data_IF_442782493954
#
_entry.id   IF_442782493954
#
_cell.length_a   1.000
_cell.length_b   1.000
_cell.length_c   1.000
_cell.angle_alpha   90.00
_cell.angle_beta   90.00
_cell.angle_gamma   90.00
#
_symmetry.space_group_name_H-M   'P 1'
#
loop_
_entity.id
_entity.type
_entity.pdbx_description
1 polymer ?
#
# COMPACT_ATOMS: atom_id res chain seq x y z
N UNK A 1 10.18 20.38 -13.17
CA UNK A 1 10.70 19.08 -11.87
C UNK A 1 9.86 17.96 -12.08
N UNK A 2 10.53 16.76 -12.66
CA UNK A 2 10.18 15.65 -13.20
C UNK A 2 9.84 14.86 -12.25
N UNK A 3 8.38 14.02 -12.31
CA UNK A 3 7.97 13.56 -11.26
C UNK A 3 8.46 11.99 -11.36
N UNK A 4 8.50 11.40 -9.98
CA UNK A 4 9.52 10.27 -9.53
C UNK A 4 8.10 9.47 -8.78
N UNK A 5 8.36 8.23 -9.17
CA UNK A 5 7.51 7.19 -8.21
C UNK A 5 8.56 6.59 -7.00
N UNK A 6 8.18 6.43 -5.93
CA UNK A 6 8.05 6.25 -4.57
C UNK A 6 7.71 5.08 -3.79
N UNK A 7 8.45 4.17 -3.36
CA UNK A 7 8.05 2.74 -2.25
C UNK A 7 8.14 3.29 -1.18
N UNK A 8 7.41 3.06 0.30
CA UNK A 8 7.70 3.57 1.94
C UNK A 8 7.08 2.12 2.50
N UNK A 9 7.53 1.61 3.07
CA UNK A 9 6.93 0.75 4.35
C UNK A 9 6.66 1.17 5.56
N UNK A 10 6.83 2.57 5.68
CA UNK A 10 6.05 3.40 6.72
C UNK A 10 4.88 2.95 7.22
N UNK A 11 4.48 3.34 8.66
CA UNK A 11 2.83 2.53 8.87
C UNK A 11 2.61 3.78 8.78
N UNK A 12 2.70 5.09 9.05
CA UNK A 12 2.54 6.62 9.54
C UNK A 12 2.00 6.93 7.72
N UNK A 13 0.64 7.32 7.55
CA UNK A 13 -0.10 7.54 6.35
C UNK A 13 -1.18 8.16 7.07
N UNK A 14 -1.52 9.25 6.11
CA UNK A 14 -2.62 10.05 6.42
C UNK A 14 -3.99 9.57 6.08
N UNK A 15 -4.65 9.20 6.80
CA UNK A 15 -5.97 8.49 6.49
C UNK A 15 -7.05 9.02 5.61
N UNK A 16 -7.69 10.26 5.52
CA UNK A 16 -8.01 11.10 4.62
C UNK A 16 -7.25 10.37 3.08
N UNK A 17 -5.91 10.60 3.45
CA UNK A 17 -5.63 10.53 1.70
C UNK A 17 -5.54 8.98 1.50
N UNK A 18 -5.46 8.38 2.45
CA UNK A 18 -5.60 6.75 2.01
C UNK A 18 -7.12 6.63 1.40
N UNK A 19 -8.17 7.25 2.48
CA UNK A 19 -9.04 6.88 2.27
C UNK A 19 -9.82 7.38 0.94
N UNK A 20 -9.58 8.37 0.56
CA UNK A 20 -9.56 9.38 -0.81
C UNK A 20 -9.29 8.33 -2.29
N UNK A 21 -7.58 8.04 -1.54
CA UNK A 21 -7.54 6.52 -3.00
C UNK A 21 -8.31 5.87 -3.19
N UNK A 22 -8.68 4.97 -1.95
CA UNK A 22 -9.51 4.00 -1.95
C UNK A 22 -10.99 4.47 -2.25
N UNK A 23 -11.41 5.52 -2.37
CA UNK A 23 -12.50 6.13 -3.23
C UNK A 23 -13.06 6.26 -4.64
N UNK A 24 -11.32 6.70 -5.06
CA UNK A 24 -11.48 6.76 -6.91
C UNK A 24 -11.20 5.72 -6.92
N UNK A 25 -11.03 4.24 -6.52
CA UNK A 25 -11.30 3.18 -7.14
C UNK A 25 -12.60 2.03 -7.16
N UNK A 26 -13.29 3.39 -6.33
CA UNK A 26 -14.81 2.46 -6.36
C UNK A 26 -15.66 1.84 -4.92
N UNK A 27 -14.16 2.24 -4.20
CA UNK A 27 -14.33 0.86 -2.60
C UNK A 27 -15.15 1.89 -2.07
N UNK A 28 -15.66 0.95 -0.95
CA UNK A 28 -16.94 1.68 0.33
C UNK A 28 -16.11 2.30 1.02
N UNK A 29 -15.99 4.24 1.17
CA UNK A 29 -15.63 4.34 2.68
C UNK A 29 -15.39 3.51 3.79
N UNK A 30 -14.86 2.84 4.64
CA UNK A 30 -14.64 2.84 6.00
C UNK A 30 -14.46 3.36 7.10
N UNK A 31 -14.83 3.07 8.21
CA UNK A 31 -15.05 3.87 9.20
C UNK A 31 -13.18 4.08 9.75
N UNK A 32 -12.25 5.41 9.48
CA UNK A 32 -11.24 5.54 10.36
C UNK A 32 -10.44 5.05 11.28
N UNK A 33 -11.26 5.02 11.96
CA UNK A 33 -10.60 4.21 13.43
C UNK A 33 -10.68 2.58 13.01
N UNK A 34 -11.59 1.85 12.38
CA UNK A 34 -11.03 0.99 11.99
C UNK A 34 -9.69 0.51 11.24
N UNK A 35 -9.77 1.43 9.81
CA UNK A 35 -8.64 1.73 9.13
C UNK A 35 -7.38 1.63 9.56
N UNK A 36 -7.37 2.38 10.58
CA UNK A 36 -6.06 2.91 11.87
C UNK A 36 -6.00 1.38 12.34
N UNK A 37 -6.89 0.68 12.63
CA UNK A 37 -6.25 -0.33 13.52
C UNK A 37 -5.93 -1.44 12.40
N UNK A 38 -6.63 -1.64 11.53
CA UNK A 38 -6.34 -2.41 10.50
C UNK A 38 -4.59 -2.13 10.00
N UNK A 39 -4.19 -0.89 10.00
CA UNK A 39 -2.31 -0.83 9.23
C UNK A 39 -1.83 -1.10 10.92
N UNK A 40 -1.91 -0.50 11.92
CA UNK A 40 -1.75 -0.30 13.30
C UNK A 40 -1.13 -2.45 13.51
N UNK A 41 -2.01 -3.17 12.87
CA UNK A 41 -2.04 -4.81 12.85
C UNK A 41 -1.37 -5.35 11.78
N UNK A 42 -1.44 -4.43 10.82
CA UNK A 42 -0.61 -5.13 9.90
C UNK A 42 0.94 -5.55 9.62
N UNK A 43 1.09 -6.49 9.36
CA UNK A 43 2.38 -7.26 9.50
C UNK A 43 3.40 -5.80 8.50
N UNK A 44 3.11 -6.16 7.31
CA UNK A 44 3.53 -4.88 5.98
C UNK A 44 2.32 -3.93 6.24
N UNK A 45 3.11 -2.65 5.50
CA UNK A 45 2.45 -1.51 4.95
C UNK A 45 3.11 -1.32 4.08
N UNK A 46 2.90 -1.70 2.94
CA UNK A 46 3.71 -0.11 1.75
C UNK A 46 2.32 0.84 1.11
N UNK A 47 3.55 1.96 0.66
CA UNK A 47 3.00 2.99 -0.02
C UNK A 47 3.67 3.21 -0.84
N UNK A 48 2.98 3.73 -1.83
CA UNK A 48 3.29 4.39 -3.10
C UNK A 48 3.34 5.78 -3.38
N UNK A 49 3.80 6.80 -3.65
CA UNK A 49 3.91 7.88 -3.48
C UNK A 49 4.21 8.33 -5.55
N UNK A 50 3.55 9.55 -5.64
CA UNK A 50 4.28 10.87 -7.14
C UNK A 50 4.54 11.55 -6.19
N UNK A 51 5.90 12.04 -6.44
CA UNK A 51 6.26 13.44 -5.71
C UNK A 51 6.84 13.94 -7.13
N UNK A 52 6.31 15.05 -6.99
CA UNK A 52 6.47 16.39 -7.71
C UNK A 52 7.19 17.83 -7.26
N UNK A 53 8.23 17.95 -7.26
CA UNK A 53 8.70 19.56 -6.45
C UNK A 53 8.50 18.94 -5.26
N UNK A 54 7.81 19.77 -4.52
CA UNK A 54 7.36 19.76 -3.48
C UNK A 54 6.31 18.87 -2.83
N UNK A 55 5.53 18.49 -4.33
CA UNK A 55 4.33 17.89 -3.88
C UNK A 55 4.64 16.21 -3.72
N UNK A 56 3.81 15.60 -2.84
CA UNK A 56 3.85 14.39 -2.77
C UNK A 56 1.95 13.95 -2.79
N UNK A 57 1.82 12.89 -3.61
CA UNK A 57 0.16 12.21 -3.44
C UNK A 57 0.95 10.79 -3.08
N UNK A 58 0.02 10.07 -2.28
CA UNK A 58 -0.45 8.55 -2.14
C UNK A 58 -1.11 8.25 -3.68
N UNK A 59 -0.40 7.61 -4.38
CA UNK A 59 -0.66 6.95 -5.64
C UNK A 59 -0.65 4.87 -5.68
N UNK A 60 -0.87 4.48 -4.41
CA UNK A 60 -0.78 3.14 -4.05
C UNK A 60 -1.03 2.98 -2.85
N UNK A 61 -1.62 1.95 -2.54
CA UNK A 61 -0.85 1.13 -1.07
C UNK A 61 -1.70 -0.02 -1.57
N UNK A 62 -0.75 -1.03 -0.31
CA UNK A 62 -0.82 -2.59 -0.34
C UNK A 62 -0.69 -2.60 1.24
N UNK A 63 -1.53 -3.65 1.91
CA UNK A 63 -0.86 -4.19 3.60
C UNK A 63 -1.27 -5.80 3.48
N UNK A 64 -0.42 -5.83 3.89
CA UNK A 64 -0.54 -7.76 4.65
C UNK A 64 0.00 -7.95 5.96
N UNK A 65 -0.83 -9.32 6.39
CA UNK A 65 -1.09 -9.66 7.73
C UNK A 65 0.16 -10.63 7.79
N UNK A 66 0.37 -11.18 8.76
CA UNK A 66 1.24 -12.26 8.75
C UNK A 66 1.03 -12.83 10.54
N UNK A 67 1.66 -14.38 10.29
CA UNK A 67 1.82 -15.24 11.77
C UNK A 67 3.40 -14.70 12.37
N UNK A 68 4.11 -14.10 11.56
CA UNK A 68 5.42 -13.79 11.74
C UNK A 68 6.67 -15.36 11.40
N UNK A 69 6.00 -16.18 10.90
CA UNK A 69 6.80 -16.91 10.64
C UNK A 69 6.84 -17.80 9.32
N UNK A 70 5.59 -18.07 8.87
CA UNK A 70 5.27 -18.96 7.74
C UNK A 70 4.40 -17.88 6.73
N UNK A 71 3.20 -17.63 7.45
CA UNK A 71 2.71 -17.26 6.34
C UNK A 71 1.78 -15.54 6.21
N UNK A 72 1.67 -15.21 5.29
CA UNK A 72 1.33 -13.78 4.69
C UNK A 72 0.45 -13.68 4.22
N UNK A 73 -0.92 -13.11 4.52
CA UNK A 73 -1.70 -12.76 3.41
C UNK A 73 -1.93 -11.38 3.06
N UNK A 74 -1.97 -10.50 1.90
CA UNK A 74 -1.98 -9.87 0.97
C UNK A 74 -3.03 -9.46 1.04
N UNK A 75 -4.12 -8.25 1.50
CA UNK A 75 -5.41 -7.71 1.40
C UNK A 75 -5.98 -6.41 0.68
N UNK A 76 -5.46 -5.51 1.02
CA UNK A 76 -5.94 -4.08 0.26
C UNK A 76 -4.52 -4.31 -0.68
N UNK A 77 -4.62 -4.05 -1.91
CA UNK A 77 -3.78 -3.45 -3.17
C UNK A 77 -4.77 -2.81 -3.94
N UNK A 78 -4.31 -1.53 -3.63
CA UNK A 78 -5.07 -0.40 -4.46
C UNK A 78 -4.33 0.92 -5.12
N UNK A 79 -4.36 1.04 -6.64
CA UNK A 79 -3.35 1.78 -7.72
C UNK A 79 -4.89 3.26 -7.90
N UNK A 80 -4.18 3.86 -7.71
CA UNK A 80 -5.36 5.29 -8.37
C UNK A 80 -5.37 5.30 -9.58
N UNK A 81 -6.63 5.40 -10.62
CA UNK A 81 -7.27 5.24 -11.38
C UNK A 81 -6.17 5.74 -12.97
N UNK A 82 -5.52 6.59 -12.32
CA UNK A 82 -4.69 7.80 -13.21
C UNK A 82 -3.73 6.78 -13.67
N UNK A 83 -2.94 6.18 -12.58
CA UNK A 83 -1.94 5.32 -12.51
C UNK A 83 -1.96 4.12 -12.85
N UNK A 84 -3.78 3.63 -13.20
CA UNK A 84 -3.71 1.82 -13.70
C UNK A 84 -2.87 1.90 -15.20
N UNK A 85 -3.37 0.64 -15.54
CA UNK A 85 -2.48 0.20 -16.93
C UNK A 85 -1.19 0.71 -17.13
N UNK A 86 -0.09 1.03 -16.17
CA UNK A 86 1.43 1.91 -16.62
C UNK A 86 2.22 0.54 -15.93
N UNK A 87 1.70 -0.54 -15.33
CA UNK A 87 2.53 -1.73 -14.76
C UNK A 87 2.68 -1.34 -13.06
N UNK A 88 2.21 -0.41 -12.45
CA UNK A 88 2.13 0.10 -11.56
C UNK A 88 1.80 -0.86 -10.19
N UNK A 89 0.56 -1.76 -10.67
CA UNK A 89 -0.01 -3.11 -9.76
C UNK A 89 1.03 -3.82 -9.39
N UNK A 90 1.26 -4.06 -10.36
CA UNK A 90 2.85 -5.28 -10.74
C UNK A 90 3.83 -5.12 -10.14
N UNK A 91 4.21 -3.79 -10.23
CA UNK A 91 5.71 -3.15 -8.82
C UNK A 91 5.14 -3.53 -7.63
N UNK A 92 3.87 -2.66 -7.26
CA UNK A 92 3.57 -2.68 -6.08
C UNK A 92 3.44 -4.04 -5.30
N UNK A 93 2.80 -5.12 -6.23
CA UNK A 93 2.98 -6.49 -5.36
C UNK A 93 4.31 -7.29 -5.61
N UNK A 94 5.24 -6.65 -6.62
CA UNK A 94 6.59 -7.32 -6.56
C UNK A 94 7.36 -6.67 -5.53
N UNK A 95 7.26 -5.22 -4.97
CA UNK A 95 7.81 -4.80 -3.93
C UNK A 95 7.05 -5.80 -2.38
N UNK A 96 5.79 -5.62 -2.58
CA UNK A 96 5.27 -6.06 -1.19
C UNK A 96 5.64 -7.25 -1.32
N UNK A 97 6.09 -8.68 -2.33
CA UNK A 97 6.02 -9.72 -1.79
C UNK A 97 7.82 -9.69 -1.79
N UNK A 98 8.70 -8.66 -1.98
CA UNK A 98 10.10 -8.93 -1.80
C UNK A 98 10.59 -8.45 -0.41
N UNK A 99 9.65 -7.58 0.03
CA UNK A 99 9.34 -7.07 1.48
C UNK A 99 9.25 -8.24 2.65
N UNK A 100 7.85 -8.98 1.96
CA UNK A 100 7.35 -10.04 3.14
C UNK A 100 8.87 -11.11 2.93
N UNK A 101 9.62 -11.53 1.81
CA UNK A 101 10.10 -12.42 1.69
C UNK A 101 11.36 -12.00 2.20
N UNK A 102 11.90 -11.03 2.14
CA UNK A 102 13.28 -10.33 3.50
C UNK A 102 12.89 -10.24 4.32
N UNK A 103 11.67 -10.75 5.07
CA UNK A 103 11.39 -10.88 6.68
C UNK A 103 11.20 -12.57 6.67
N UNK A 104 11.48 -13.27 6.30
CA UNK A 104 11.75 -14.61 6.07
C UNK A 104 10.56 -15.76 5.55
N UNK A 105 9.41 -14.95 5.49
CA UNK A 105 8.21 -15.44 5.17
C UNK A 105 8.03 -16.29 3.59
N UNK A 106 7.17 -17.56 3.90
CA UNK A 106 7.54 -18.95 2.67
C UNK A 106 6.36 -18.46 1.81
N UNK A 107 5.19 -18.84 2.62
CA UNK A 107 4.07 -18.81 2.09
C UNK A 107 3.20 -17.11 2.07
N UNK A 108 2.89 -16.68 0.67
CA UNK A 108 2.20 -15.69 0.47
C UNK A 108 0.93 -15.66 -0.20
N UNK A 109 -0.55 -15.52 0.15
CA UNK A 109 -1.46 -15.28 -0.67
C UNK A 109 -1.84 -14.53 -0.28
#
# INVERSE_FOLDING_TARGET
>A
AEAGIFFSTQRQLDLYELEELCDRVGWARRPLRKVKKAIEHSFLVVSMWEIKGSKRRLIGFARATSDYAFNATVWDVVVDPDFQNQGLGKALMEYTIKQLRSEDISNIT
#
